data_IF_326420502831
#
_entry.id   IF_326420502831
#
_cell.length_a   1.000
_cell.length_b   1.000
_cell.length_c   1.000
_cell.angle_alpha   90.00
_cell.angle_beta   90.00
_cell.angle_gamma   90.00
#
_symmetry.space_group_name_H-M   'P 1'
#
loop_
_entity.id
_entity.type
_entity.pdbx_description
1 polymer ?
#
# COMPACT_ATOMS: atom_id res chain seq x y z
N UNK A 1 38.79 -21.97 51.07
CA UNK A 1 39.05 -21.42 50.10
C UNK A 1 38.54 -21.60 48.42
N UNK A 2 37.47 -20.90 48.43
CA UNK A 2 36.53 -20.29 47.06
C UNK A 2 35.59 -21.27 46.43
N UNK A 3 34.40 -21.30 46.96
CA UNK A 3 33.18 -21.18 46.49
C UNK A 3 33.23 -20.88 44.51
N UNK A 4 32.97 -22.38 43.78
CA UNK A 4 32.18 -21.40 42.54
C UNK A 4 30.90 -22.43 42.22
N UNK A 5 29.73 -21.85 42.27
CA UNK A 5 28.14 -21.99 41.74
C UNK A 5 28.40 -21.93 40.59
N UNK A 6 28.41 -22.85 39.75
CA UNK A 6 28.02 -22.42 38.14
C UNK A 6 26.65 -22.45 38.29
N UNK A 7 26.00 -20.92 38.24
CA UNK A 7 24.20 -21.11 37.46
C UNK A 7 24.21 -20.79 36.23
N UNK A 8 23.86 -22.16 35.71
CA UNK A 8 23.33 -22.24 33.95
C UNK A 8 22.26 -20.98 33.85
N UNK A 9 22.43 -19.90 33.53
CA UNK A 9 21.51 -18.90 32.92
C UNK A 9 20.92 -19.42 31.69
N UNK A 10 19.36 -20.39 31.73
CA UNK A 10 18.76 -20.78 30.46
C UNK A 10 18.82 -19.14 30.02
N UNK A 11 19.10 -18.34 29.18
CA UNK A 11 18.31 -17.62 28.72
C UNK A 11 17.61 -17.90 27.68
N UNK A 12 15.83 -18.00 28.14
CA UNK A 12 14.94 -18.09 27.44
C UNK A 12 14.87 -16.93 26.34
N UNK A 13 14.95 -16.91 25.18
CA UNK A 13 14.38 -16.25 24.23
C UNK A 13 12.98 -15.46 23.99
N UNK A 14 12.83 -15.00 24.58
CA UNK A 14 11.63 -14.26 24.14
C UNK A 14 10.89 -13.76 23.04
N UNK A 15 10.57 -14.98 22.02
CA UNK A 15 9.83 -14.33 21.02
C UNK A 15 8.88 -13.30 20.96
N UNK A 16 8.94 -11.79 21.20
CA UNK A 16 8.14 -11.13 21.11
C UNK A 16 7.01 -11.24 19.98
N UNK A 17 5.82 -12.01 20.43
CA UNK A 17 4.59 -12.31 19.53
C UNK A 17 4.27 -10.38 19.46
N UNK A 18 4.48 -9.98 17.83
CA UNK A 18 3.96 -8.52 17.66
C UNK A 18 2.62 -9.06 17.88
N UNK A 19 1.53 -8.49 18.52
CA UNK A 19 0.33 -8.30 18.69
C UNK A 19 -0.13 -7.29 17.76
N UNK A 20 -1.18 -8.11 16.83
CA UNK A 20 -1.71 -7.51 15.95
C UNK A 20 -3.17 -6.73 16.48
N UNK A 21 -2.90 -5.12 17.12
CA UNK A 21 -3.92 -4.88 17.78
C UNK A 21 -4.79 -4.06 16.55
N UNK A 22 -5.95 -4.17 16.98
CA UNK A 22 -7.45 -3.83 16.40
C UNK A 22 -7.75 -2.43 16.75
N UNK A 23 -7.39 -1.71 16.18
CA UNK A 23 -7.02 -0.52 16.80
C UNK A 23 -8.49 0.29 16.42
N UNK A 24 -9.18 1.17 17.04
CA UNK A 24 -10.74 1.96 16.49
C UNK A 24 -10.24 3.90 16.85
N UNK A 25 -9.58 4.58 15.91
CA UNK A 25 -9.53 6.09 16.05
C UNK A 25 -10.94 6.87 16.07
N UNK A 26 -10.73 7.84 16.76
CA UNK A 26 -12.09 8.89 17.44
C UNK A 26 -12.71 9.07 16.35
N UNK A 27 -12.79 9.06 14.51
CA UNK A 27 -13.26 8.94 14.14
C UNK A 27 -14.41 7.60 13.67
N UNK A 28 -14.16 6.43 14.47
CA UNK A 28 -15.09 5.41 14.65
C UNK A 28 -14.23 4.28 13.16
N UNK A 29 -13.17 4.46 12.84
CA UNK A 29 -12.75 4.38 11.86
C UNK A 29 -12.03 2.86 12.93
N UNK A 30 -12.38 1.57 12.41
CA UNK A 30 -11.61 0.24 13.03
C UNK A 30 -10.28 -0.19 12.32
N UNK A 31 -9.18 -0.30 12.44
CA UNK A 31 -8.25 -0.85 11.57
C UNK A 31 -7.35 -2.09 11.87
N UNK A 32 -7.88 -2.75 10.86
CA UNK A 32 -7.29 -4.22 11.09
C UNK A 32 -6.09 -4.51 10.33
N UNK A 33 -5.00 -5.28 11.07
CA UNK A 33 -3.69 -5.41 10.37
C UNK A 33 -4.11 -6.72 9.36
N UNK A 34 -3.15 -6.04 8.15
CA UNK A 34 -3.04 -7.32 7.09
C UNK A 34 -1.64 -7.71 6.99
N UNK A 35 -1.38 -8.73 7.91
CA UNK A 35 0.11 -9.48 7.89
C UNK A 35 0.28 -10.18 6.08
N UNK A 36 -0.70 -10.46 5.45
CA UNK A 36 -0.66 -11.38 4.07
C UNK A 36 0.17 -9.72 3.08
N UNK A 37 -0.16 -8.71 3.50
CA UNK A 37 0.29 -8.07 2.60
C UNK A 37 1.42 -6.48 3.20
N UNK A 38 1.96 -6.84 4.18
CA UNK A 38 3.08 -6.23 5.34
C UNK A 38 4.08 -6.66 5.24
N UNK A 39 5.43 -6.26 4.86
CA UNK A 39 6.68 -6.57 5.02
C UNK A 39 7.41 -6.10 6.16
N UNK A 40 7.79 -6.53 6.82
CA UNK A 40 9.23 -6.18 7.94
C UNK A 40 10.13 -7.22 8.24
N UNK A 41 11.64 -6.91 8.53
CA UNK A 41 12.51 -7.41 8.67
C UNK A 41 11.93 -9.07 9.79
N UNK A 42 12.70 -9.80 9.79
CA UNK A 42 13.25 -10.25 8.41
C UNK A 42 13.01 -10.87 6.98
N UNK A 43 12.08 -10.34 6.58
CA UNK A 43 11.37 -10.50 5.13
C UNK A 43 11.54 -11.38 4.74
N UNK A 44 11.75 -12.40 5.22
CA UNK A 44 11.84 -13.84 4.81
C UNK A 44 11.63 -15.07 5.27
N UNK A 45 10.64 -15.96 5.43
CA UNK A 45 10.10 -16.90 6.42
C UNK A 45 11.12 -18.50 6.35
N UNK A 46 11.94 -18.89 5.48
CA UNK A 46 12.11 -20.18 5.32
C UNK A 46 12.96 -19.89 3.48
N UNK A 47 14.60 -20.67 3.61
CA UNK A 47 14.56 -20.94 2.20
C UNK A 47 14.96 -19.67 1.36
N UNK A 48 15.15 -18.62 1.89
CA UNK A 48 15.46 -17.54 1.02
C UNK A 48 14.02 -16.98 0.19
N UNK A 49 13.12 -17.67 0.86
CA UNK A 49 11.45 -17.42 0.23
C UNK A 49 10.17 -16.38 1.50
N UNK A 50 9.81 -15.55 0.81
CA UNK A 50 8.52 -14.89 1.34
C UNK A 50 7.08 -15.67 1.39
N UNK A 51 6.59 -16.28 2.53
CA UNK A 51 5.10 -16.37 2.65
C UNK A 51 4.04 -15.47 1.71
N UNK A 52 4.10 -14.24 1.78
CA UNK A 52 3.58 -13.23 0.82
C UNK A 52 4.06 -12.50 -0.27
N UNK A 53 4.85 -12.56 -0.58
CA UNK A 53 5.36 -11.68 -1.55
C UNK A 53 6.31 -13.09 -2.25
N UNK A 54 6.40 -12.39 -3.74
CA UNK A 54 6.82 -12.75 -4.79
C UNK A 54 7.95 -11.47 -5.00
N UNK A 55 9.09 -11.60 -5.56
CA UNK A 55 10.30 -10.99 -5.61
C UNK A 55 10.52 -11.17 -7.06
N UNK A 56 11.14 -9.89 -7.68
CA UNK A 56 12.32 -10.72 -8.89
C UNK A 56 12.59 -9.53 -9.60
N UNK A 57 13.15 -9.59 -11.01
CA UNK A 57 14.25 -8.81 -11.75
C UNK A 57 15.36 -8.54 -11.19
N UNK A 58 15.84 -7.12 -10.85
CA UNK A 58 16.89 -6.90 -10.19
C UNK A 58 17.14 -6.76 -8.58
N UNK A 59 15.72 -7.36 -7.99
CA UNK A 59 15.47 -6.90 -6.79
C UNK A 59 16.58 -7.81 -5.81
N UNK A 60 16.90 -7.51 -4.77
CA UNK A 60 17.48 -8.22 -3.52
C UNK A 60 17.37 -7.44 -2.42
N UNK A 61 17.25 -9.15 -1.53
CA UNK A 61 17.02 -9.23 -0.58
C UNK A 61 17.68 -8.50 0.41
N UNK A 62 18.19 -7.79 1.34
CA UNK A 62 19.17 -8.23 2.26
C UNK A 62 18.03 -8.22 3.88
N UNK A 63 17.92 -8.89 4.54
CA UNK A 63 17.16 -9.59 5.05
C UNK A 63 16.93 -8.87 6.60
N UNK A 64 18.34 -8.06 6.95
CA UNK A 64 18.37 -7.64 8.19
C UNK A 64 18.48 -6.29 7.90
N UNK A 65 18.36 -5.92 6.34
CA UNK A 65 18.25 -3.85 6.34
C UNK A 65 17.47 -3.57 5.82
N UNK A 66 16.98 -4.43 4.34
CA UNK A 66 16.15 -3.58 2.95
C UNK A 66 16.30 -4.63 2.13
N UNK A 67 14.82 -4.48 1.48
CA UNK A 67 14.21 -4.61 0.27
C UNK A 67 14.75 -3.96 -0.76
N UNK A 68 16.08 -3.80 -1.86
CA UNK A 68 16.10 -3.20 -2.67
C UNK A 68 15.82 -3.40 -3.88
N UNK A 69 14.62 -2.63 -4.59
CA UNK A 69 14.43 -3.18 -6.22
C UNK A 69 15.34 -2.42 -7.32
N UNK A 70 16.15 -2.04 -7.33
CA UNK A 70 16.91 -1.55 -8.08
C UNK A 70 18.25 -0.89 -7.09
N UNK A 71 19.73 -0.81 -7.66
CA UNK A 71 20.60 -0.72 -7.18
C UNK A 71 20.98 0.57 -8.13
N UNK A 72 22.10 1.24 -7.37
CA UNK A 72 22.81 2.92 -8.03
C UNK A 72 23.47 1.82 -9.76
N UNK A 73 22.50 1.70 -10.43
CA UNK A 73 23.30 0.83 -11.21
C UNK A 73 22.50 1.25 -12.85
N UNK A 74 23.11 1.40 -13.81
CA UNK A 74 22.22 1.45 -15.10
C UNK A 74 21.65 -0.08 -15.39
N UNK A 75 20.06 0.82 -16.56
CA UNK A 75 19.35 -0.41 -16.66
C UNK A 75 19.01 -1.79 -15.81
N UNK A 76 18.47 -1.18 -14.83
CA UNK A 76 17.69 -2.43 -13.65
C UNK A 76 16.23 -2.21 -13.64
N UNK A 77 15.67 -3.36 -13.19
CA UNK A 77 14.55 -3.41 -13.25
C UNK A 77 13.88 -4.24 -12.04
N UNK A 78 13.62 -3.76 -11.03
CA UNK A 78 13.04 -5.08 -9.86
C UNK A 78 12.03 -4.54 -9.26
N UNK A 79 11.02 -5.61 -8.77
CA UNK A 79 9.92 -5.75 -8.24
C UNK A 79 9.80 -6.60 -7.27
N UNK A 80 8.09 -6.50 -6.17
CA UNK A 80 7.99 -7.29 -5.51
C UNK A 80 6.70 -6.85 -5.38
N UNK A 81 5.79 -8.25 -5.33
CA UNK A 81 4.64 -8.53 -5.37
C UNK A 81 3.77 -9.27 -4.07
N UNK A 82 2.50 -9.13 -3.71
CA UNK A 82 1.59 -9.69 -2.90
C UNK A 82 1.36 -10.48 -3.64
N UNK A 83 1.36 -12.36 -2.95
CA UNK A 83 1.03 -13.57 -3.44
C UNK A 83 -0.53 -13.28 -3.70
N UNK A 84 -1.11 -12.98 -2.82
CA UNK A 84 -2.63 -12.98 -2.45
C UNK A 84 -3.23 -11.62 -2.75
N UNK A 85 -4.35 -11.42 -3.56
CA UNK A 85 -4.74 -10.46 -3.28
C UNK A 85 -5.52 -9.76 -1.99
N UNK A 86 -5.75 -8.18 -2.27
CA UNK A 86 -6.21 -7.46 -1.63
C UNK A 86 -7.53 -7.23 -1.74
N UNK A 87 -8.44 -7.91 -0.75
CA UNK A 87 -9.50 -7.69 -1.23
C UNK A 87 -10.83 -6.52 -0.21
N UNK A 88 -9.85 -6.40 0.31
CA UNK A 88 -10.28 -4.83 2.01
C UNK A 88 -10.84 -3.80 0.92
N UNK A 89 -12.30 -3.62 1.03
CA UNK A 89 -13.14 -2.40 0.27
C UNK A 89 -12.25 -0.70 0.65
N UNK A 90 -11.93 -0.95 2.19
CA UNK A 90 -11.09 0.33 2.17
C UNK A 90 -9.69 -0.29 3.20
N UNK A 91 -8.48 0.68 2.89
CA UNK A 91 -7.38 0.18 3.36
C UNK A 91 -6.50 1.42 3.48
N UNK A 92 -5.30 1.15 4.51
CA UNK A 92 -4.56 1.67 4.51
C UNK A 92 -2.90 1.29 3.95
N UNK A 93 -1.90 1.62 3.56
CA UNK A 93 -0.79 1.16 3.20
C UNK A 93 -0.43 2.19 3.28
N UNK A 94 0.79 2.11 4.45
CA UNK A 94 1.90 2.67 4.77
C UNK A 94 3.47 1.78 4.26
N UNK A 95 4.00 2.58 3.80
CA UNK A 95 5.33 1.85 3.77
C UNK A 95 6.75 3.31 3.57
N UNK A 96 7.81 2.74 4.74
CA UNK A 96 8.77 3.20 5.11
C UNK A 96 9.86 2.69 3.54
N UNK A 97 10.73 3.86 2.87
CA UNK A 97 11.24 3.79 2.18
C UNK A 97 12.63 4.62 1.87
N UNK A 98 13.60 4.72 0.60
CA UNK A 98 14.63 5.34 0.67
C UNK A 98 15.44 5.39 -0.46
N UNK A 99 15.31 6.35 -0.87
CA UNK A 99 16.40 7.08 -2.53
C UNK A 99 17.35 7.00 -2.17
N UNK A 100 18.61 6.67 -2.51
CA UNK A 100 19.82 7.42 -2.53
C UNK A 100 20.97 6.77 -3.05
N UNK A 101 22.10 7.76 -3.79
CA UNK A 101 22.90 7.30 -4.87
C UNK A 101 23.55 8.38 -5.03
N UNK A 102 24.75 7.81 -5.37
CA UNK A 102 26.09 8.27 -5.46
C UNK A 102 26.83 9.52 -6.25
N UNK A 103 25.36 9.85 -7.39
CA UNK A 103 25.67 10.41 -8.50
C UNK A 103 25.02 11.81 -8.35
N UNK A 104 24.76 13.25 -9.06
CA UNK A 104 23.85 14.32 -8.63
C UNK A 104 23.19 14.17 -10.25
N UNK A 105 23.13 13.43 -10.83
CA UNK A 105 22.02 13.11 -11.89
C UNK A 105 21.61 11.64 -11.19
N UNK A 106 20.54 11.42 -11.38
CA UNK A 106 19.97 10.43 -10.87
C UNK A 106 18.36 9.69 -11.11
N UNK A 107 17.91 9.07 -11.16
CA UNK A 107 16.89 8.45 -11.76
C UNK A 107 16.83 6.95 -12.27
N UNK A 108 15.29 6.09 -12.31
CA UNK A 108 14.31 7.26 -12.55
C UNK A 108 12.86 6.95 -11.49
N UNK A 109 13.18 6.17 -10.91
CA UNK A 109 12.20 6.71 -9.63
C UNK A 109 11.75 4.97 -9.04
N UNK A 110 10.71 4.76 -8.31
CA UNK A 110 9.84 3.74 -7.73
C UNK A 110 8.53 3.90 -7.79
N UNK A 111 7.66 2.82 -7.93
CA UNK A 111 6.05 2.69 -7.92
C UNK A 111 5.57 1.55 -6.69
N UNK A 112 4.47 2.17 -5.86
CA UNK A 112 3.41 1.34 -5.46
C UNK A 112 2.58 1.28 -6.67
N UNK A 113 1.72 -0.23 -6.48
CA UNK A 113 1.05 -0.39 -7.31
C UNK A 113 -0.13 -1.20 -6.33
N UNK A 114 -1.43 -1.16 -6.82
CA UNK A 114 -2.64 -1.72 -6.60
C UNK A 114 -3.16 -2.09 -7.67
N UNK A 115 -2.96 -3.14 -8.06
CA UNK A 115 -3.25 -3.37 -9.75
C UNK A 115 -3.87 -5.03 -9.84
N UNK A 116 -4.76 -5.01 -10.77
CA UNK A 116 -4.79 -6.45 -11.27
C UNK A 116 -3.72 -7.20 -11.54
N UNK A 117 -2.53 -6.93 -12.47
CA UNK A 117 -2.05 -7.40 -12.89
C UNK A 117 -1.00 -6.80 -12.09
N UNK A 118 0.26 -8.47 -11.61
CA UNK A 118 1.10 -8.83 -10.81
C UNK A 118 2.53 -9.69 -11.61
N UNK A 119 3.65 -9.20 -10.90
CA UNK A 119 4.77 -9.71 -11.03
C UNK A 119 5.21 -10.00 -12.62
N UNK A 120 4.79 -8.43 -13.18
CA UNK A 120 5.34 -8.66 -14.60
C UNK A 120 6.05 -7.30 -15.02
N UNK A 121 7.25 -7.81 -14.98
CA UNK A 121 8.28 -6.84 -15.28
C UNK A 121 7.42 -6.33 -16.84
N UNK A 122 7.81 -4.59 -16.81
CA UNK A 122 7.39 -3.61 -17.82
C UNK A 122 8.09 -2.71 -17.84
N UNK A 123 7.94 -1.49 -18.72
CA UNK A 123 8.79 -0.36 -18.89
C UNK A 123 8.41 0.76 -17.99
N UNK A 124 7.35 0.56 -16.88
CA UNK A 124 6.86 1.74 -16.16
C UNK A 124 7.12 1.29 -14.64
N UNK A 125 8.30 2.10 -14.55
CA UNK A 125 9.15 1.74 -13.01
C UNK A 125 9.09 0.39 -12.94
N UNK A 126 9.92 -0.48 -13.90
CA UNK A 126 10.09 -2.05 -13.74
C UNK A 126 8.64 -2.75 -13.78
N UNK A 127 7.51 -2.09 -13.80
CA UNK A 127 5.86 -3.08 -13.86
C UNK A 127 5.25 -2.60 -15.38
N UNK A 128 4.87 -3.68 -15.53
CA UNK A 128 3.84 -3.59 -16.69
C UNK A 128 2.88 -2.15 -17.16
N UNK A 129 3.19 -1.85 -18.63
CA UNK A 129 2.07 -0.61 -19.21
C UNK A 129 1.07 -1.33 -18.56
N UNK A 130 0.31 -0.61 -19.20
CA UNK A 130 -1.70 -0.97 -19.63
C UNK A 130 -2.17 -1.66 -17.90
N UNK A 131 -1.57 -1.20 -17.50
CA UNK A 131 -2.58 -1.82 -15.83
C UNK A 131 -3.77 -1.23 -15.93
N UNK A 132 -4.63 -2.01 -14.88
CA UNK A 132 -5.86 -2.01 -14.01
C UNK A 132 -5.95 -1.91 -12.37
N UNK A 133 -5.79 -0.78 -12.19
CA UNK A 133 -5.84 -0.12 -10.86
C UNK A 133 -5.21 1.27 -10.90
N UNK A 134 -4.52 1.11 -9.67
CA UNK A 134 -3.62 2.34 -9.18
C UNK A 134 -2.37 1.93 -8.97
N UNK A 135 -1.84 3.48 -9.91
CA UNK A 135 -0.16 3.43 -9.70
C UNK A 135 -0.07 4.76 -8.77
N UNK A 136 0.87 4.70 -7.75
CA UNK A 136 1.81 5.66 -7.14
C UNK A 136 3.26 5.68 -7.79
N UNK A 137 3.10 6.21 -8.15
CA UNK A 137 4.86 7.01 -9.07
C UNK A 137 5.89 7.70 -8.01
N UNK A 138 6.84 7.52 -7.81
CA UNK A 138 7.66 7.93 -7.14
C UNK A 138 8.70 8.55 -7.87
N UNK A 139 8.78 9.81 -9.12
CA UNK A 139 9.78 10.03 -10.03
C UNK A 139 10.68 11.12 -9.37
N UNK A 140 11.75 10.61 -9.57
CA UNK A 140 13.07 11.31 -9.21
C UNK A 140 13.59 12.72 -10.70
N UNK A 141 13.73 11.44 -11.23
CA UNK A 141 14.00 12.36 -13.01
C UNK A 141 13.25 13.12 -13.41
N UNK A 142 13.22 14.07 -14.01
CA UNK A 142 12.33 14.94 -14.89
C UNK A 142 13.06 15.14 -16.53
N UNK A 143 12.10 14.11 -17.20
CA UNK A 143 12.06 14.33 -18.75
C UNK A 143 11.63 15.33 -19.34
N UNK A 144 10.23 15.57 -19.57
CA UNK A 144 9.67 16.77 -20.41
C UNK A 144 7.99 17.43 -19.81
N UNK A 145 8.65 17.64 -18.27
CA UNK A 145 7.44 17.59 -17.72
C UNK A 145 7.75 19.32 -17.22
N UNK A 146 6.57 20.57 -17.87
CA UNK A 146 6.77 21.69 -17.56
C UNK A 146 5.95 22.14 -16.18
N UNK A 147 6.23 23.07 -15.58
CA UNK A 147 5.21 23.95 -14.61
C UNK A 147 5.92 22.78 -12.80
N UNK A 148 6.14 21.75 -13.09
CA UNK A 148 7.01 21.06 -11.62
C UNK A 148 7.76 21.10 -10.93
N UNK A 149 8.38 20.87 -10.06
CA UNK A 149 9.32 20.33 -9.52
C UNK A 149 9.60 19.13 -8.79
N UNK A 150 10.90 18.45 -9.37
CA UNK A 150 11.35 16.91 -8.79
C UNK A 150 11.81 17.06 -7.92
N UNK A 151 12.31 16.14 -7.30
CA UNK A 151 11.07 14.33 -7.26
C UNK A 151 9.70 14.62 -7.07
N UNK A 152 8.77 14.47 -8.00
CA UNK A 152 7.29 14.35 -8.14
C UNK A 152 6.81 12.86 -8.00
N UNK A 153 5.75 12.66 -6.95
CA UNK A 153 4.66 12.15 -6.40
C UNK A 153 3.81 11.87 -7.21
N UNK A 154 3.06 11.19 -8.56
CA UNK A 154 1.83 11.65 -9.02
C UNK A 154 1.13 9.99 -8.81
N UNK A 155 -0.07 9.85 -8.66
CA UNK A 155 -0.97 8.86 -8.38
C UNK A 155 -1.43 8.93 -10.64
N UNK A 156 -1.86 7.78 -10.82
CA UNK A 156 -2.21 7.70 -12.22
C UNK A 156 -3.35 6.31 -12.18
N UNK A 157 -4.64 6.39 -12.39
CA UNK A 157 -5.51 5.24 -12.43
C UNK A 157 -5.64 4.69 -14.13
N UNK A 158 -5.41 3.27 -14.11
CA UNK A 158 -5.24 2.58 -15.16
C UNK A 158 -6.31 1.58 -15.36
N UNK A 159 -6.77 1.51 -16.90
CA UNK A 159 -8.18 1.39 -17.29
C UNK A 159 -7.61 -0.28 -17.95
N UNK A 160 -6.40 -0.54 -18.03
CA UNK A 160 -5.91 -1.87 -18.77
C UNK A 160 -5.48 -1.41 -20.31
N UNK A 161 -5.74 0.01 -21.01
CA UNK A 161 -5.84 0.26 -22.23
C UNK A 161 -4.79 1.54 -21.90
N UNK A 162 -4.22 2.28 -21.26
CA UNK A 162 -3.76 3.85 -21.16
C UNK A 162 -2.39 3.61 -20.98
N UNK A 163 -1.60 3.88 -21.81
CA UNK A 163 0.01 3.41 -21.57
C UNK A 163 0.61 4.65 -20.61
N UNK A 164 1.55 4.40 -19.72
CA UNK A 164 2.34 5.85 -19.23
C UNK A 164 3.49 6.00 -20.46
N UNK A 165 3.02 8.11 -20.95
CA UNK A 165 3.78 8.60 -21.17
C UNK A 165 5.50 8.94 -20.51
N UNK A 166 6.13 7.96 -20.85
CA UNK A 166 7.71 8.31 -20.22
C UNK A 166 8.53 9.55 -20.41
N UNK A 167 8.18 9.35 -21.66
CA UNK A 167 8.53 10.93 -22.25
C UNK A 167 8.49 12.74 -21.38
N UNK A 168 6.83 12.47 -21.06
CA UNK A 168 6.34 13.73 -19.90
C UNK A 168 5.95 13.36 -19.08
N UNK A 169 6.50 12.20 -18.15
CA UNK A 169 6.32 12.01 -16.81
C UNK A 169 4.94 11.40 -16.45
N UNK A 170 4.28 11.12 -17.31
CA UNK A 170 2.75 10.14 -17.32
C UNK A 170 1.89 11.68 -17.13
N UNK A 171 2.28 13.01 -17.48
CA UNK A 171 1.49 14.20 -17.39
C UNK A 171 0.26 13.90 -17.73
N UNK A 172 0.24 13.18 -19.04
CA UNK A 172 -1.39 13.24 -19.63
C UNK A 172 -2.79 12.14 -18.99
N UNK A 173 -1.62 11.32 -17.69
CA UNK A 173 -2.97 10.83 -17.40
C UNK A 173 -2.33 10.59 -15.91
N UNK A 174 -1.97 11.74 -15.23
CA UNK A 174 -2.03 12.11 -13.70
C UNK A 174 -3.74 11.99 -13.45
N UNK A 175 -3.65 11.72 -12.10
CA UNK A 175 -4.96 11.78 -11.90
C UNK A 175 -4.44 12.70 -10.26
N UNK A 176 -3.41 12.97 -9.60
CA UNK A 176 -3.17 13.73 -8.61
C UNK A 176 -1.72 13.74 -8.27
N UNK A 177 -1.20 14.66 -7.94
CA UNK A 177 0.41 14.60 -7.50
C UNK A 177 0.96 16.05 -6.89
N UNK A 178 1.90 15.84 -6.30
CA UNK A 178 2.68 16.47 -5.79
C UNK A 178 4.05 16.18 -5.99
N UNK A 179 4.77 17.85 -5.59
CA UNK A 179 6.52 17.85 -5.58
C UNK A 179 6.79 17.37 -4.30
N UNK A 180 7.80 16.70 -4.46
CA UNK A 180 8.42 15.78 -3.03
C UNK A 180 10.12 16.53 -2.84
N UNK A 181 10.48 18.11 -3.02
CA UNK A 181 11.28 18.27 -3.08
C UNK A 181 12.31 17.64 -1.87
N UNK A 182 13.31 16.81 -2.28
CA UNK A 182 14.25 16.30 -0.66
C UNK A 182 14.07 15.09 -0.22
N UNK A 183 13.14 14.33 -0.97
CA UNK A 183 12.60 13.00 -0.58
C UNK A 183 13.79 11.76 -1.07
N UNK A 184 14.84 12.41 -1.79
CA UNK A 184 15.84 11.63 -2.03
C UNK A 184 16.65 12.06 -1.42
N UNK A 185 17.52 11.13 -0.71
CA UNK A 185 18.75 11.26 0.41
C UNK A 185 18.33 12.20 1.11
N UNK A 186 16.82 11.66 1.90
CA UNK A 186 16.48 12.37 3.45
C UNK A 186 17.25 11.86 4.43
N UNK A 187 17.21 12.98 5.18
CA UNK A 187 18.46 12.95 6.31
C UNK A 187 17.73 11.76 7.56
N UNK A 188 16.46 11.77 7.49
CA UNK A 188 15.24 10.80 8.33
C UNK A 188 15.03 9.85 7.62
N UNK A 189 13.91 8.76 8.07
CA UNK A 189 13.48 7.56 7.38
C UNK A 189 11.94 8.34 6.68
N UNK A 190 12.47 7.96 5.11
CA UNK A 190 10.84 8.12 4.78
C UNK A 190 9.56 7.44 4.45
N UNK A 191 8.38 7.98 4.50
CA UNK A 191 7.52 6.74 4.92
C UNK A 191 6.32 7.74 3.72
N UNK A 192 5.55 6.87 3.01
CA UNK A 192 4.22 6.98 2.39
C UNK A 192 3.15 6.58 2.95
N UNK A 193 1.90 7.02 3.37
CA UNK A 193 1.04 6.81 3.36
C UNK A 193 -0.22 6.95 2.83
N UNK A 194 -0.89 5.60 1.98
CA UNK A 194 -1.97 6.09 1.01
C UNK A 194 -3.45 5.39 1.81
N UNK A 195 -4.20 5.96 1.82
CA UNK A 195 -5.43 5.80 2.34
C UNK A 195 -6.74 5.93 1.48
N UNK A 196 -7.38 4.49 1.46
CA UNK A 196 -8.13 4.90 0.34
C UNK A 196 -9.64 4.44 0.78
N UNK A 197 -10.41 5.26 0.94
CA UNK A 197 -12.30 4.63 1.71
C UNK A 197 -13.11 4.97 0.54
N UNK A 198 -13.68 3.66 -0.55
CA UNK A 198 -14.38 3.38 -1.44
C UNK A 198 -15.45 4.60 -1.21
N UNK A 199 -16.00 5.13 -3.00
CA UNK A 199 -16.56 6.05 -2.62
C UNK A 199 -16.87 7.34 -1.77
N UNK A 200 -15.73 7.70 -1.38
CA UNK A 200 -15.43 8.47 0.10
C UNK A 200 -13.95 9.33 0.19
N UNK A 201 -13.40 8.57 -0.17
CA UNK A 201 -11.73 9.47 -0.27
C UNK A 201 -10.53 9.01 -0.71
N UNK A 202 -9.70 9.20 -1.04
CA UNK A 202 -8.00 8.74 -1.75
C UNK A 202 -7.04 10.03 -0.70
N UNK A 203 -6.54 9.72 0.23
CA UNK A 203 -5.05 10.46 0.29
C UNK A 203 -3.92 9.92 0.15
N UNK A 204 -2.88 10.83 0.04
CA UNK A 204 -1.42 10.49 -0.15
C UNK A 204 -0.81 11.02 0.74
N UNK A 205 -0.14 11.06 1.72
CA UNK A 205 0.32 11.71 2.85
C UNK A 205 2.10 10.94 2.69
N UNK A 206 3.35 12.49 2.94
CA UNK A 206 4.80 11.74 3.13
C UNK A 206 5.15 12.14 4.54
N UNK A 207 6.29 11.69 4.77
CA UNK A 207 6.95 11.83 5.81
C UNK A 207 8.24 12.24 5.37
N UNK A 208 9.42 12.78 5.09
CA UNK A 208 10.50 13.01 4.43
C UNK A 208 11.37 14.22 5.07
N UNK A 209 10.60 14.91 5.80
CA UNK A 209 11.34 16.34 5.92
C UNK A 209 11.79 16.57 7.66
N UNK A 210 10.64 15.84 7.99
CA UNK A 210 10.48 15.77 9.86
C UNK A 210 10.15 14.94 10.69
N UNK A 211 10.71 14.18 11.56
CA UNK A 211 10.29 12.40 11.88
C UNK A 211 8.79 12.80 12.62
N UNK A 212 8.26 11.88 12.45
CA UNK A 212 6.98 12.19 12.48
C UNK A 212 5.68 13.04 12.21
N UNK A 213 5.91 14.14 11.43
CA UNK A 213 5.45 14.89 10.83
C UNK A 213 4.94 13.98 9.48
N UNK A 214 3.52 14.39 8.66
CA UNK A 214 3.14 13.75 7.42
C UNK A 214 2.41 15.08 7.27
N UNK A 215 3.38 15.22 5.98
CA UNK A 215 2.55 16.50 4.60
C UNK A 215 1.83 15.98 4.13
N UNK A 216 0.65 16.57 3.64
CA UNK A 216 -0.33 16.16 2.81
C UNK A 216 0.48 16.30 1.52
N UNK A 217 0.59 14.95 0.50
CA UNK A 217 0.66 15.01 -0.94
C UNK A 217 -0.20 15.36 -1.98
N UNK A 218 -1.65 14.86 -1.44
CA UNK A 218 -2.73 15.41 -2.22
C UNK A 218 -4.09 14.01 -1.12
N UNK A 219 -5.46 14.80 -1.31
CA UNK A 219 -6.46 13.99 -0.87
C UNK A 219 -7.64 14.88 -2.26
N UNK A 220 -8.59 13.28 -2.10
CA UNK A 220 -9.89 13.74 -2.85
C UNK A 220 -10.92 12.99 -2.27
N UNK A 221 -12.31 13.61 -2.60
CA UNK A 221 -13.32 13.21 -1.81
C UNK A 221 -14.02 12.69 -3.15
N UNK A 222 -13.60 12.50 -3.98
CA UNK A 222 -13.79 11.57 -5.16
C UNK A 222 -12.84 11.02 -5.95
N UNK A 223 -12.88 9.45 -5.16
CA UNK A 223 -11.67 8.98 -5.49
C UNK A 223 -12.45 7.65 -6.68
N UNK A 224 -11.41 7.22 -7.26
CA UNK A 224 -11.89 6.35 -8.24
C UNK A 224 -11.97 5.00 -7.79
N UNK A 225 -12.85 4.45 -8.79
CA UNK A 225 -13.27 2.73 -8.33
C UNK A 225 -12.07 1.84 -8.82
N UNK A 226 -11.37 1.49 -7.47
CA UNK A 226 -10.46 0.40 -7.68
C UNK A 226 -10.83 -0.60 -7.98
N UNK A 227 -10.76 -1.63 -8.73
CA UNK A 227 -10.99 -3.19 -8.96
C UNK A 227 -10.94 -3.98 -7.25
N UNK A 228 -11.98 -4.84 -7.02
CA UNK A 228 -11.95 -5.36 -6.42
C UNK A 228 -11.26 -6.58 -5.29
N UNK A 229 -10.05 -6.86 -6.72
CA UNK A 229 -9.61 -8.01 -6.26
C UNK A 229 -7.86 -7.38 -6.95
N UNK A 230 -7.32 -6.80 -5.90
CA UNK A 230 -6.13 -5.83 -6.60
C UNK A 230 -4.93 -6.99 -5.66
N UNK A 231 -3.82 -6.61 -6.48
CA UNK A 231 -2.26 -7.06 -5.86
C UNK A 231 -1.91 -5.85 -5.01
N UNK A 232 -0.75 -5.80 -4.41
CA UNK A 232 0.07 -4.78 -3.76
C UNK A 232 0.86 -5.28 -4.12
N UNK A 233 1.61 -4.19 -4.42
CA UNK A 233 3.33 -4.42 -5.11
C UNK A 233 3.89 -2.97 -5.34
N UNK A 234 5.65 -3.35 -5.40
CA UNK A 234 6.25 -2.19 -5.50
C UNK A 234 7.55 -2.68 -6.69
N UNK A 235 7.64 -1.47 -7.40
CA UNK A 235 8.38 -1.94 -8.32
C UNK A 235 9.76 -0.96 -8.20
N UNK A 236 10.53 -0.64 -8.64
CA UNK A 236 11.73 0.53 -9.67
C UNK A 236 12.15 -0.04 -10.57
N UNK A 237 12.83 1.23 -11.21
CA UNK A 237 13.18 1.12 -12.89
C UNK A 237 15.11 1.79 -12.47
N UNK A 238 15.87 2.03 -12.94
CA UNK A 238 17.07 2.77 -13.43
C UNK A 238 17.24 2.56 -15.24
N UNK A 239 17.33 4.16 -15.55
CA UNK A 239 17.59 4.39 -17.08
C UNK A 239 18.81 4.05 -16.99
N UNK A 240 19.38 5.17 -18.01
CA UNK A 240 20.74 5.85 -17.96
C UNK A 240 21.26 6.20 -16.47
N UNK A 241 20.39 6.60 -15.94
CA UNK A 241 20.96 7.40 -14.86
C UNK A 241 20.03 6.05 -13.47
N UNK A 242 21.00 5.92 -12.37
CA UNK A 242 20.67 4.96 -11.29
C UNK A 242 20.15 5.43 -10.07
N UNK A 243 19.56 5.10 -9.22
CA UNK A 243 19.55 5.70 -7.47
C UNK A 243 19.44 3.99 -7.01
N UNK A 244 19.67 3.88 -5.69
CA UNK A 244 19.15 2.60 -4.45
C UNK A 244 17.68 2.89 -4.57
N UNK A 245 17.38 2.07 -4.67
CA UNK A 245 15.45 1.97 -4.48
C UNK A 245 15.36 0.85 -3.31
N UNK A 246 15.06 1.32 -1.91
CA UNK A 246 15.10 0.43 -0.81
C UNK A 246 14.11 0.49 0.01
N UNK A 247 12.91 -0.68 0.04
CA UNK A 247 11.72 -0.51 0.60
C UNK A 247 12.55 -1.27 1.89
N UNK A 248 11.50 -0.63 3.10
CA UNK A 248 12.43 -0.79 4.78
C UNK A 248 11.05 -1.35 5.55
N UNK A 249 9.82 -1.33 5.33
CA UNK A 249 9.15 -1.82 5.71
C UNK A 249 7.33 -1.61 5.17
N UNK A 250 6.60 -2.38 5.12
CA UNK A 250 4.98 -2.07 4.75
C UNK A 250 4.36 -3.05 5.98
N UNK A 251 3.16 -1.87 6.16
CA UNK A 251 1.98 -1.99 6.79
C UNK A 251 1.01 -1.44 6.26
N UNK A 252 0.53 -2.77 5.93
CA UNK A 252 -1.04 -2.82 5.26
C UNK A 252 -2.16 -2.88 6.65
N UNK A 253 -3.60 -2.23 6.23
CA UNK A 253 -4.08 -2.28 6.91
C UNK A 253 -5.68 -2.49 6.63
N UNK A 254 -7.12 -2.72 7.06
CA UNK A 254 -8.05 -3.24 6.71
C UNK A 254 -8.91 -2.03 6.98
N UNK A 255 -9.84 -1.33 6.75
CA UNK A 255 -10.22 0.04 7.49
C UNK A 255 -12.17 -0.16 7.21
N UNK A 256 -12.25 -0.22 8.95
CA UNK A 256 -13.68 -0.64 8.76
C UNK A 256 -14.71 0.90 9.57
N UNK A 257 -15.09 1.26 8.45
CA UNK A 257 -16.17 2.66 9.15
C UNK A 257 -17.55 1.81 9.90
N UNK A 258 -16.95 1.80 11.46
CA UNK A 258 -17.97 1.51 12.27
C UNK A 258 -19.68 2.26 12.25
N UNK A 259 -19.42 3.91 12.13
CA UNK A 259 -20.11 4.69 11.92
C UNK A 259 -21.06 4.01 11.00
N UNK A 260 -21.18 4.05 9.63
CA UNK A 260 -21.79 3.66 8.11
C UNK A 260 -23.04 2.54 8.89
N UNK A 261 -22.45 1.52 9.91
CA UNK A 261 -23.24 0.41 10.05
C UNK A 261 -24.04 0.64 11.27
N UNK A 262 -23.55 1.21 11.64
CA UNK A 262 -24.83 1.79 13.02
C UNK A 262 -25.95 2.48 12.53
N UNK A 263 -25.95 3.07 11.47
CA UNK A 263 -26.91 3.88 10.14
C UNK A 263 -27.77 2.78 9.49
N UNK A 264 -27.28 1.64 8.92
CA UNK A 264 -28.33 0.69 9.01
C UNK A 264 -29.06 -0.36 9.98
N UNK A 265 -28.12 -0.38 11.40
CA UNK A 265 -28.73 -0.98 12.43
C UNK A 265 -30.31 -0.60 12.65
N UNK A 266 -29.65 1.11 12.61
CA UNK A 266 -31.10 2.34 12.85
C UNK A 266 -32.73 1.74 12.14
N UNK A 267 -32.27 1.12 11.11
CA UNK A 267 -34.43 0.59 10.76
C UNK A 267 -35.16 0.73 11.53
N UNK A 268 -36.07 1.13 11.58
CA UNK A 268 -37.02 0.84 12.68
C UNK A 268 -37.59 -0.93 12.18
N UNK A 269 -37.41 -1.40 13.02
CA UNK A 269 -38.28 -2.69 13.08
C UNK A 269 -40.05 -2.85 13.21
N UNK A 270 -40.15 -2.61 12.25
CA UNK A 270 -41.82 -2.94 11.58
C UNK A 270 -42.40 -4.26 12.62
N UNK A 271 -42.27 -3.70 13.79
CA UNK A 271 -43.10 -4.83 14.55
C UNK A 271 -45.08 -4.82 13.72
N UNK A 272 -45.40 -5.61 14.05
CA UNK A 272 -46.59 -6.39 13.89
C UNK A 272 -47.70 -5.33 13.25
N UNK A 273 -48.45 -5.10 12.48
CA UNK A 273 -49.97 -4.94 11.90
C UNK A 273 -50.80 -6.20 12.61
N UNK A 274 -51.82 -5.82 13.49
CA UNK A 274 -52.51 -6.77 14.20
C UNK A 274 -53.39 -7.42 12.70
N UNK A 275 -53.18 -8.53 12.82
CA UNK A 275 -54.29 -9.21 11.65
C UNK A 275 -55.14 -9.41 12.26
N UNK A 276 -56.55 -8.85 12.41
CA UNK A 276 -57.90 -8.90 12.39
C UNK A 276 -58.46 -10.20 12.11
N UNK A 277 -59.08 -10.82 13.28
CA UNK A 277 -59.45 -12.18 12.84
C UNK A 277 -60.29 -12.15 11.76
N UNK A 278 -60.65 -12.93 11.03
CA UNK A 278 -61.39 -13.37 10.31
C UNK A 278 -62.62 -14.57 10.93
N UNK A 279 -63.18 -14.12 10.63
CA UNK A 279 -64.60 -14.97 11.37
C UNK A 279 -64.64 -15.88 10.22
N UNK A 280 -64.82 -17.67 10.48
CA UNK A 280 -65.29 -18.54 9.55
C UNK A 280 -66.91 -18.66 9.58
N UNK A 281 -67.34 -18.73 8.79
CA UNK A 281 -68.66 -19.01 8.23
C UNK A 281 -69.38 -20.70 8.71
N UNK A 282 -70.31 -20.51 9.35
CA UNK A 282 -70.91 -21.90 9.50
C UNK A 282 -71.20 -23.04 8.65
N UNK A 283 -70.79 -24.33 8.31
CA UNK A 283 -71.73 -25.09 7.67
C UNK A 283 -72.59 -24.94 7.80
N UNK A 284 -73.47 -25.29 6.52
CA UNK A 284 -74.71 -25.32 5.99
C UNK A 284 -74.66 -26.77 6.01
N UNK A 285 -75.53 -27.50 6.47
CA UNK A 285 -76.27 -29.02 5.72
C UNK A 285 -77.30 -28.78 5.62
N UNK A 286 -77.84 -29.50 4.90
CA UNK A 286 -79.14 -29.96 4.23
C UNK A 286 -79.75 -29.08 3.93
N UNK A 287 -80.64 -28.92 2.17
CA UNK A 287 -81.31 -29.99 1.41
C UNK A 287 -80.49 -30.12 -0.03
#
# INVERSE_FOLDING_TARGET
MRVLMSLACLASCAFAAVQEITMTDENGIKSIPLRTHSLMMPYLDSELQSRWFDFGGDTIIRADQYIRLTSDRPSQGGWIFSRVPLTATNWEVEFEFQVSGSGTLHGDGFALWLTKQRATPGPVFGSTDHFEGIGIFFDTYKNNRPGVIFPYVMAMIGDGTKSYDKDHDGKDNEFMGCSAKGIRDAPIPTKARLIYFQDKSLRLDLQYKVENQWDLCFETSEPPSIPPVVYLGFSAETGELSDNHDLIAVSTKNLHDTKAHEKISTKPSIGPSGKEKGKRPPRRTSL
#
